data_IF_032589515514
#
_entry.id   IF_032589515514
#
_cell.length_a   1.000
_cell.length_b   1.000
_cell.length_c   1.000
_cell.angle_alpha   90.00
_cell.angle_beta   90.00
_cell.angle_gamma   90.00
#
_symmetry.space_group_name_H-M   'P 1'
#
loop_
_entity.id
_entity.type
_entity.pdbx_description
1 polymer ?
#
# COMPACT_ATOMS: atom_id res chain seq x y z
N UNK A 1 -15.97 49.24 34.18
CA UNK A 1 -15.05 48.84 34.18
C UNK A 1 -14.95 47.76 34.59
N UNK A 2 -13.97 46.63 34.32
CA UNK A 2 -12.96 46.95 33.05
C UNK A 2 -11.44 46.98 33.87
N UNK A 3 -11.28 45.22 34.03
CA UNK A 3 -9.76 44.58 33.78
C UNK A 3 -9.95 43.22 33.33
N UNK A 4 -9.08 43.40 32.30
CA UNK A 4 -9.01 42.67 31.18
C UNK A 4 -7.78 41.75 32.45
N UNK A 5 -8.46 40.47 31.58
CA UNK A 5 -7.38 39.27 32.43
C UNK A 5 -6.38 39.13 30.45
N UNK A 6 -5.02 39.25 30.81
CA UNK A 6 -4.06 38.87 29.65
C UNK A 6 -4.22 37.82 30.51
N UNK A 7 -4.63 36.40 29.46
CA UNK A 7 -4.02 34.86 29.48
C UNK A 7 -3.22 34.96 28.46
N UNK A 8 -2.09 34.89 28.33
CA UNK A 8 -0.74 34.11 27.24
C UNK A 8 -1.57 33.32 26.33
N UNK A 9 -1.28 33.89 25.21
CA UNK A 9 -1.31 32.62 23.93
C UNK A 9 0.16 31.69 24.37
N UNK A 10 0.32 30.47 24.36
CA UNK A 10 2.05 29.73 24.49
C UNK A 10 1.47 28.38 24.39
N UNK A 11 1.51 27.70 23.11
CA UNK A 11 1.67 26.46 22.40
C UNK A 11 0.62 25.42 22.83
N UNK A 12 -0.12 25.47 22.03
CA UNK A 12 -0.73 23.90 22.13
C UNK A 12 -0.79 23.31 19.86
N UNK A 13 -0.59 22.70 19.62
CA UNK A 13 -1.14 21.68 18.58
C UNK A 13 -0.07 21.73 17.21
N UNK A 14 1.00 21.39 17.88
CA UNK A 14 1.96 20.24 16.91
C UNK A 14 1.56 19.10 16.81
N UNK A 15 0.61 18.62 16.15
CA UNK A 15 0.09 17.75 16.41
C UNK A 15 0.85 16.35 15.35
N UNK A 16 1.60 15.60 16.27
CA UNK A 16 2.50 14.58 15.47
C UNK A 16 1.85 13.93 14.57
N UNK A 17 2.21 13.43 13.00
CA UNK A 17 1.21 12.62 11.88
C UNK A 17 2.21 11.75 12.40
N UNK A 18 2.00 10.69 13.74
CA UNK A 18 1.92 9.45 13.64
C UNK A 18 1.35 8.15 13.27
N UNK A 19 1.51 7.82 12.59
CA UNK A 19 0.86 6.70 11.45
C UNK A 19 1.85 5.73 12.69
N UNK A 20 1.17 4.75 13.48
CA UNK A 20 1.47 3.81 14.05
C UNK A 20 0.99 2.47 13.01
N UNK A 21 1.88 1.04 12.89
CA UNK A 21 1.87 -0.01 11.80
C UNK A 21 1.21 -1.11 13.32
N UNK A 22 1.52 -0.50 14.37
CA UNK A 22 0.73 -1.42 15.72
C UNK A 22 -0.84 -1.34 15.75
N UNK A 23 -1.52 -0.62 15.35
CA UNK A 23 -2.79 -0.40 15.00
C UNK A 23 -3.42 -1.14 14.13
N UNK A 24 -2.87 -2.40 13.02
CA UNK A 24 -2.56 -2.68 12.13
C UNK A 24 -3.16 -4.27 12.69
N UNK A 25 -2.14 -4.42 13.26
CA UNK A 25 -1.73 -5.74 14.41
C UNK A 25 -3.11 -6.87 14.61
N UNK A 26 -4.27 -6.43 15.06
CA UNK A 26 -5.77 -6.78 15.07
C UNK A 26 -5.97 -7.26 13.36
N UNK A 27 -5.88 -6.60 12.46
CA UNK A 27 -6.49 -6.76 11.38
C UNK A 27 -5.57 -8.25 10.35
N UNK A 28 -4.33 -7.99 11.01
CA UNK A 28 -3.22 -8.73 10.03
C UNK A 28 -3.29 -10.13 10.93
N UNK A 29 -3.85 -10.79 12.00
CA UNK A 29 -4.23 -11.67 12.64
C UNK A 29 -5.12 -12.82 11.17
N UNK A 30 -4.92 -13.77 11.00
CA UNK A 30 -5.25 -14.51 9.86
C UNK A 30 -6.17 -14.76 10.17
N UNK A 31 -7.35 -14.89 10.90
CA UNK A 31 -8.97 -15.09 10.89
C UNK A 31 -9.52 -13.66 10.31
N UNK A 32 -8.63 -12.31 10.60
CA UNK A 32 -9.35 -11.03 10.00
C UNK A 32 -8.71 -11.03 8.40
N UNK A 33 -7.62 -10.83 8.34
CA UNK A 33 -6.87 -11.25 7.18
C UNK A 33 -7.28 -11.79 5.76
N UNK A 34 -7.72 -13.39 6.39
CA UNK A 34 -8.76 -14.22 5.37
C UNK A 34 -9.65 -13.31 4.96
N UNK A 35 -9.85 -12.19 5.71
CA UNK A 35 -11.49 -11.85 5.08
C UNK A 35 -11.35 -10.46 4.57
N UNK A 36 -10.34 -10.20 4.93
CA UNK A 36 -9.47 -8.90 4.08
C UNK A 36 -10.03 -8.96 2.50
N UNK A 37 -10.11 -7.74 1.49
CA UNK A 37 -10.81 -8.09 0.26
C UNK A 37 -9.84 -8.01 -0.45
N UNK A 38 -8.94 -7.55 -0.08
CA UNK A 38 -7.35 -7.33 -0.94
C UNK A 38 -6.64 -8.52 -0.80
N UNK A 39 -6.72 -9.16 -0.07
CA UNK A 39 -6.22 -10.80 -0.03
C UNK A 39 -7.09 -11.43 -0.65
N UNK A 40 -8.55 -11.46 -0.77
CA UNK A 40 -9.14 -12.28 -1.71
C UNK A 40 -9.00 -11.58 -3.10
N UNK A 41 -8.98 -10.25 -3.71
CA UNK A 41 -8.57 -10.08 -4.56
C UNK A 41 -7.39 -10.27 -5.34
N UNK A 42 -6.13 -10.44 -4.24
CA UNK A 42 -5.01 -10.88 -4.59
C UNK A 42 -4.88 -12.89 -4.74
N UNK A 43 -5.96 -13.02 -4.20
CA UNK A 43 -6.02 -14.74 -4.10
C UNK A 43 -4.96 -15.37 -3.12
N UNK A 44 -4.75 -14.56 -1.99
CA UNK A 44 -3.38 -14.99 -1.59
C UNK A 44 -4.25 -15.65 -0.02
N UNK A 45 -5.96 -16.11 -0.07
CA UNK A 45 -6.24 -16.90 0.94
C UNK A 45 -5.20 -17.84 2.09
N UNK A 46 -4.93 -18.64 0.81
CA UNK A 46 -3.89 -20.15 0.71
C UNK A 46 -2.61 -19.83 1.82
N UNK A 47 -1.87 -18.49 0.79
CA UNK A 47 -0.93 -18.20 0.87
C UNK A 47 -0.87 -17.73 3.07
N UNK A 48 -1.80 -16.73 3.09
CA UNK A 48 -1.78 -16.13 3.92
C UNK A 48 -2.52 -17.54 5.09
N UNK A 49 -3.23 -18.46 5.13
CA UNK A 49 -2.98 -19.90 5.98
C UNK A 49 -1.76 -20.16 6.15
N UNK A 50 -0.80 -20.67 5.26
CA UNK A 50 0.46 -21.27 5.22
C UNK A 50 1.09 -20.31 6.12
N UNK A 51 1.45 -18.70 5.65
CA UNK A 51 2.24 -18.53 6.93
C UNK A 51 1.74 -18.24 8.52
N UNK A 52 0.12 -18.13 8.47
CA UNK A 52 -0.64 -18.44 9.91
C UNK A 52 -0.22 -19.99 10.84
N UNK A 53 0.70 -20.76 9.63
CA UNK A 53 0.31 -22.48 10.19
C UNK A 53 2.09 -22.47 10.66
N UNK A 54 2.84 -21.33 9.97
CA UNK A 54 4.63 -21.25 10.09
C UNK A 54 4.89 -20.59 11.30
N UNK A 55 3.94 -19.54 11.49
CA UNK A 55 4.54 -18.92 12.93
C UNK A 55 3.23 -19.54 14.06
N UNK A 56 2.72 -20.36 14.32
CA UNK A 56 2.25 -21.08 15.19
C UNK A 56 3.07 -22.31 15.58
N UNK A 57 3.94 -22.86 15.08
CA UNK A 57 5.10 -24.04 14.90
C UNK A 57 6.19 -23.60 15.88
N UNK A 58 6.87 -21.94 16.40
CA UNK A 58 8.08 -21.80 16.42
C UNK A 58 7.55 -21.50 18.33
N UNK A 59 8.32 -22.18 19.02
CA UNK A 59 8.82 -21.25 20.12
C UNK A 59 9.96 -19.93 19.72
N UNK A 60 10.60 -19.53 20.85
CA UNK A 60 10.90 -18.14 20.61
C UNK A 60 12.23 -18.86 20.07
N UNK A 61 12.34 -18.39 18.30
CA UNK A 61 13.37 -18.65 17.66
C UNK A 61 13.31 -17.91 16.38
N UNK A 62 14.29 -17.23 15.87
CA UNK A 62 14.39 -16.83 14.52
C UNK A 62 13.23 -16.91 13.59
N UNK A 63 13.28 -15.58 12.68
CA UNK A 63 12.57 -15.16 11.43
C UNK A 63 13.08 -16.87 10.59
N UNK A 64 11.80 -17.11 10.14
CA UNK A 64 11.86 -18.51 9.28
C UNK A 64 12.78 -17.86 8.10
N UNK A 65 14.01 -18.26 7.96
CA UNK A 65 14.99 -18.61 6.64
C UNK A 65 14.01 -19.47 5.76
N UNK A 66 12.68 -18.93 5.00
CA UNK A 66 12.57 -19.17 3.89
C UNK A 66 13.08 -18.26 2.96
N UNK A 67 13.59 -19.45 2.14
CA UNK A 67 14.46 -18.53 1.01
C UNK A 67 13.56 -17.32 -0.04
N UNK A 68 13.66 -16.30 0.36
CA UNK A 68 13.02 -15.00 -0.20
C UNK A 68 12.72 -15.14 -1.69
N UNK A 69 13.20 -15.84 -2.06
CA UNK A 69 13.01 -16.16 -3.37
C UNK A 69 11.57 -16.16 -3.93
N UNK A 70 11.23 -17.24 -2.98
CA UNK A 70 9.63 -18.56 -3.46
C UNK A 70 8.91 -17.53 -2.87
N UNK A 71 8.58 -16.37 -2.66
CA UNK A 71 7.55 -16.05 -2.28
C UNK A 71 7.10 -14.88 -3.53
N UNK A 72 5.55 -14.99 -3.60
CA UNK A 72 5.34 -14.29 -4.63
C UNK A 72 5.70 -12.53 -4.16
N UNK A 73 5.72 -11.89 -5.59
CA UNK A 73 6.05 -10.47 -5.38
C UNK A 73 5.18 -9.54 -5.79
N UNK A 74 4.96 -8.86 -4.47
CA UNK A 74 3.92 -7.51 -5.07
C UNK A 74 4.36 -6.41 -4.99
N UNK A 75 3.70 -5.73 -5.80
CA UNK A 75 4.39 -4.12 -6.39
C UNK A 75 3.18 -3.01 -6.17
N UNK A 76 3.10 -2.20 -4.61
CA UNK A 76 2.75 -1.26 -4.63
C UNK A 76 3.07 -0.34 -5.24
N UNK A 77 2.34 0.61 -6.64
CA UNK A 77 2.51 1.93 -6.86
C UNK A 77 2.04 3.04 -6.36
N UNK A 78 1.37 3.28 -5.17
CA UNK A 78 1.18 3.97 -4.16
C UNK A 78 0.59 3.43 -2.91
N UNK A 79 1.35 3.50 -2.78
CA UNK A 79 1.94 3.42 -0.50
C UNK A 79 0.68 4.07 0.06
N UNK A 80 0.78 5.25 -0.45
CA UNK A 80 0.24 6.29 0.61
C UNK A 80 0.45 5.71 1.90
N UNK A 81 -0.14 5.77 3.15
CA UNK A 81 0.33 5.16 4.73
C UNK A 81 0.70 3.86 4.31
N UNK A 82 1.21 2.82 3.62
CA UNK A 82 1.68 1.65 3.87
C UNK A 82 0.49 0.57 4.22
N UNK A 83 -0.84 0.73 4.26
CA UNK A 83 -1.17 -0.39 4.60
C UNK A 83 -1.92 -1.22 4.55
N UNK A 84 -2.16 -1.51 3.03
CA UNK A 84 -2.53 -2.11 2.26
C UNK A 84 -1.63 -2.94 1.29
N UNK A 85 -0.29 -2.62 1.37
CA UNK A 85 1.16 -2.90 1.62
C UNK A 85 1.62 -4.28 2.93
N UNK A 86 1.01 -3.35 4.01
CA UNK A 86 1.45 -4.46 5.09
C UNK A 86 0.21 -5.56 4.98
N UNK A 87 -0.92 -5.71 4.55
CA UNK A 87 -1.86 -6.17 4.33
C UNK A 87 -1.53 -7.86 3.28
N UNK A 88 -0.83 -6.85 2.57
CA UNK A 88 -0.06 -7.86 1.47
C UNK A 88 0.66 -8.69 1.89
N UNK A 89 1.94 -7.68 2.80
CA UNK A 89 3.40 -8.66 3.22
C UNK A 89 2.86 -10.13 4.35
N UNK A 90 1.21 -8.97 5.21
CA UNK A 90 0.90 -9.80 6.37
C UNK A 90 0.24 -11.36 5.25
N UNK A 91 -0.03 -11.40 4.29
CA UNK A 91 -0.47 -12.57 3.86
C UNK A 91 0.21 -13.18 2.75
N UNK A 92 1.65 -12.62 3.20
CA UNK A 92 3.12 -13.84 2.85
C UNK A 92 3.68 -13.18 1.49
N UNK A 93 3.24 -12.19 0.79
CA UNK A 93 3.76 -11.46 0.00
C UNK A 93 5.19 -10.78 0.23
N UNK A 94 6.31 -10.60 -0.86
CA UNK A 94 7.62 -9.71 -0.89
C UNK A 94 6.70 -8.81 -1.08
N UNK A 95 7.16 -7.52 -0.75
CA UNK A 95 6.54 -6.25 -0.85
C UNK A 95 7.65 -5.15 -1.50
N UNK A 96 7.30 -5.00 -2.29
CA UNK A 96 7.76 -3.36 -2.84
C UNK A 96 6.64 -2.17 -2.62
N UNK A 97 7.16 -0.85 -2.60
CA UNK A 97 6.24 -0.01 -2.60
C UNK A 97 6.61 1.05 -2.74
N UNK A 98 5.83 2.13 -3.43
CA UNK A 98 6.20 3.21 -4.03
C UNK A 98 5.66 4.24 -3.40
N UNK A 99 6.65 5.11 -3.11
CA UNK A 99 5.92 6.82 -2.18
C UNK A 99 6.38 7.88 -3.38
N UNK A 100 5.38 8.74 -3.90
CA UNK A 100 6.19 10.07 -4.55
C UNK A 100 7.11 11.19 -3.45
N UNK A 101 5.74 11.17 -2.79
CA UNK A 101 5.80 12.10 -1.76
C UNK A 101 7.03 11.87 -0.82
N UNK A 102 7.88 12.75 -0.42
CA UNK A 102 9.08 12.71 -0.12
C UNK A 102 9.24 12.79 1.56
N UNK A 103 7.72 13.79 1.97
CA UNK A 103 7.69 13.32 3.30
C UNK A 103 6.47 12.14 3.34
N UNK A 104 6.22 11.94 3.02
CA UNK A 104 5.41 10.55 2.90
C UNK A 104 6.26 9.04 2.93
N UNK A 105 7.11 9.52 2.45
CA UNK A 105 8.36 8.56 2.21
C UNK A 105 9.01 8.39 3.08
N UNK A 106 9.77 9.76 3.76
CA UNK A 106 10.53 9.43 4.69
C UNK A 106 10.02 8.85 6.21
N UNK A 107 8.20 9.32 6.06
CA UNK A 107 7.36 9.10 7.20
C UNK A 107 7.18 7.01 7.04
N UNK A 108 7.20 6.74 5.94
CA UNK A 108 7.09 5.34 5.87
C UNK A 108 8.65 4.68 5.92
N UNK A 109 9.44 5.29 5.93
CA UNK A 109 10.99 4.42 6.10
C UNK A 109 11.33 4.75 7.92
N UNK A 110 10.51 5.70 8.50
CA UNK A 110 11.09 5.52 9.96
C UNK A 110 9.91 4.35 10.62
N UNK A 111 8.56 4.65 9.76
CA UNK A 111 7.62 3.52 10.57
C UNK A 111 7.73 1.95 10.07
N UNK A 112 8.44 2.09 8.62
CA UNK A 112 9.29 0.48 8.57
C UNK A 112 10.65 -0.07 9.27
N UNK A 113 11.46 1.11 10.12
CA UNK A 113 12.11 1.15 10.94
C UNK A 113 11.81 0.69 12.12
N UNK A 114 10.56 1.20 12.68
CA UNK A 114 10.26 1.30 13.69
C UNK A 114 9.96 -0.15 14.18
N UNK A 115 9.26 -0.83 12.90
CA UNK A 115 8.57 -2.43 13.06
C UNK A 115 9.35 -3.07 13.01
N UNK A 116 10.50 -2.93 12.08
CA UNK A 116 11.86 -4.00 12.13
C UNK A 116 12.45 -4.19 13.52
N UNK A 117 12.66 -2.84 14.63
CA UNK A 117 13.04 -2.79 16.18
C UNK A 117 11.82 -3.44 16.94
N UNK A 118 10.53 -3.43 16.75
CA UNK A 118 9.75 -3.61 17.47
C UNK A 118 10.26 -5.06 18.34
N UNK A 119 10.31 -5.16 19.51
CA UNK A 119 10.65 -6.19 20.46
C UNK A 119 9.60 -7.01 21.06
N UNK A 120 8.64 -6.33 21.28
CA UNK A 120 7.59 -6.25 21.62
C UNK A 120 5.81 -7.20 20.89
N UNK A 121 6.69 -6.52 19.27
CA UNK A 121 5.96 -7.34 17.91
C UNK A 121 6.58 -7.88 16.94
N UNK A 122 6.90 -9.06 17.44
CA UNK A 122 7.60 -10.24 16.55
C UNK A 122 7.11 -10.66 14.87
N UNK A 123 5.71 -10.72 15.39
CA UNK A 123 5.00 -10.63 14.12
C UNK A 123 4.70 -9.14 13.05
N UNK A 124 5.16 -8.52 13.95
CA UNK A 124 4.77 -7.13 12.98
C UNK A 124 6.53 -7.09 12.14
N UNK A 125 6.98 -7.40 13.28
CA UNK A 125 8.43 -7.35 12.34
C UNK A 125 8.91 -8.32 11.42
N UNK A 126 8.49 -9.80 11.63
CA UNK A 126 8.51 -10.35 10.15
C UNK A 126 7.75 -10.19 9.31
N UNK A 127 6.59 -9.36 9.50
CA UNK A 127 5.47 -8.93 8.47
C UNK A 127 6.88 -7.92 7.45
N UNK A 128 7.21 -6.96 8.55
CA UNK A 128 8.01 -5.68 8.01
C UNK A 128 9.43 -5.88 6.94
N UNK A 129 9.77 -7.12 8.08
CA UNK A 129 11.08 -7.56 7.29
C UNK A 129 10.91 -8.14 5.64
N UNK A 130 9.82 -8.41 5.01
CA UNK A 130 8.93 -8.49 3.82
C UNK A 130 9.08 -7.33 3.16
N UNK A 131 9.10 -6.28 3.38
CA UNK A 131 8.98 -5.36 2.72
C UNK A 131 9.88 -4.05 2.50
N UNK A 132 9.67 -3.52 1.43
CA UNK A 132 10.64 -2.40 0.43
C UNK A 132 10.40 -1.18 0.34
N UNK A 133 10.47 0.01 0.38
CA UNK A 133 10.45 1.55 0.15
C UNK A 133 10.73 1.50 -1.12
N UNK A 134 10.20 1.71 -1.75
CA UNK A 134 11.12 2.84 -3.29
C UNK A 134 10.17 3.83 -3.09
N UNK A 135 11.41 5.43 -3.02
CA UNK A 135 10.75 6.60 -2.72
C UNK A 135 10.63 7.24 -4.52
N UNK A 136 9.99 7.72 -5.22
CA UNK A 136 10.12 8.46 -6.50
C UNK A 136 8.73 7.93 -6.95
N UNK A 137 8.57 8.56 -8.43
CA UNK A 137 7.21 8.20 -8.95
C UNK A 137 7.24 6.80 -9.59
N UNK A 138 5.90 6.05 -9.56
CA UNK A 138 6.26 4.64 -9.62
C UNK A 138 6.03 3.95 -11.07
N UNK A 139 5.72 5.43 -11.76
CA UNK A 139 5.82 5.33 -13.55
C UNK A 139 7.10 5.32 -13.67
N UNK A 140 7.77 5.85 -13.11
CA UNK A 140 9.43 5.92 -13.88
C UNK A 140 10.00 4.89 -13.40
N UNK A 141 9.61 4.36 -11.98
CA UNK A 141 10.38 3.16 -11.05
C UNK A 141 9.96 1.93 -12.32
N UNK A 142 8.83 1.78 -12.32
CA UNK A 142 8.26 0.68 -13.07
C UNK A 142 9.08 0.87 -14.61
N UNK A 143 9.30 1.74 -15.29
CA UNK A 143 9.77 2.01 -16.23
C UNK A 143 10.95 1.74 -16.09
N UNK A 144 12.17 1.78 -15.16
CA UNK A 144 13.52 1.13 -14.78
C UNK A 144 13.52 0.00 -14.49
N UNK A 145 12.78 -1.02 -13.85
CA UNK A 145 12.73 -1.84 -13.12
C UNK A 145 12.53 -2.96 -14.37
N UNK A 146 11.43 -2.41 -15.18
CA UNK A 146 10.71 -3.55 -16.09
C UNK A 146 10.86 -3.19 -17.69
N UNK A 147 11.51 -2.53 -18.03
CA UNK A 147 12.15 -2.26 -19.43
C UNK A 147 13.04 -3.70 -19.69
N UNK A 148 13.75 -4.00 -19.46
CA UNK A 148 14.58 -5.13 -20.11
C UNK A 148 13.25 -6.26 -19.87
N UNK A 149 13.92 -7.30 -20.95
CA UNK A 149 12.75 -8.29 -21.31
C UNK A 149 13.24 -9.36 -20.14
N UNK A 150 14.07 -9.91 -19.86
CA UNK A 150 14.44 -10.89 -18.63
C UNK A 150 14.21 -10.20 -16.96
N UNK A 151 13.79 -8.91 -17.22
CA UNK A 151 13.84 -8.45 -15.84
C UNK A 151 12.49 -9.44 -15.06
N UNK A 152 12.31 -9.11 -13.40
CA UNK A 152 11.53 -9.91 -13.10
C UNK A 152 10.34 -9.39 -13.06
N UNK A 153 9.19 -9.93 -12.93
CA UNK A 153 7.81 -9.82 -13.06
C UNK A 153 6.97 -9.49 -11.68
N UNK A 154 6.60 -8.45 -11.02
CA UNK A 154 6.11 -8.75 -9.76
C UNK A 154 4.30 -9.53 -10.07
N UNK A 155 4.02 -10.53 -9.35
CA UNK A 155 2.90 -11.15 -9.69
C UNK A 155 2.03 -10.24 -8.94
N UNK A 156 2.02 -9.25 -8.40
CA UNK A 156 1.09 -8.75 -8.31
C UNK A 156 1.27 -6.98 -8.17
N UNK A 157 0.47 -6.37 -9.05
CA UNK A 157 0.56 -4.64 -8.92
C UNK A 157 -0.80 -4.30 -8.01
N UNK A 158 -0.26 -3.20 -7.35
CA UNK A 158 -1.64 -2.75 -6.73
C UNK A 158 -1.30 -0.82 -7.04
N UNK A 159 -2.98 -0.51 -7.35
CA UNK A 159 -2.89 0.40 -7.87
C UNK A 159 -4.04 1.45 -6.58
N UNK A 160 -3.78 2.56 -6.01
CA UNK A 160 -4.72 3.07 -4.97
C UNK A 160 -4.48 4.27 -5.43
N UNK A 161 -4.23 4.97 -6.62
CA UNK A 161 -3.78 6.42 -6.52
C UNK A 161 -5.30 7.45 -6.15
N UNK A 162 -4.44 8.51 -5.22
CA UNK A 162 -5.55 9.24 -4.80
C UNK A 162 -5.35 10.01 -5.43
N UNK A 163 -6.57 10.68 -6.43
CA UNK A 163 -6.18 11.72 -7.45
C UNK A 163 -7.57 12.82 -7.07
N UNK A 164 -7.60 14.00 -6.87
CA UNK A 164 -7.88 14.99 -6.58
C UNK A 164 -9.10 15.08 -7.42
N UNK A 165 -10.63 14.87 -7.13
CA UNK A 165 -11.68 15.23 -7.81
C UNK A 165 -11.57 16.77 -7.58
N UNK A 166 -11.60 17.26 -9.25
CA UNK A 166 -12.16 18.68 -10.27
C UNK A 166 -13.22 18.85 -9.32
N UNK A 167 -13.07 19.28 -7.98
CA UNK A 167 -14.50 20.30 -8.02
C UNK A 167 -14.66 21.03 -6.49
N UNK A 168 -14.62 21.97 -6.20
CA UNK A 168 -15.12 23.32 -5.13
C UNK A 168 -15.07 22.84 -4.14
N UNK A 169 -14.31 23.78 -3.26
CA UNK A 169 -13.54 24.29 -1.98
C UNK A 169 -15.03 23.94 -0.70
N UNK A 170 -13.80 23.25 0.21
CA UNK A 170 -13.93 23.86 1.80
C UNK A 170 -12.70 24.12 2.58
N UNK A 171 -12.82 24.76 3.55
CA UNK A 171 -11.50 25.11 4.73
C UNK A 171 -11.25 24.31 4.39
N UNK A 172 -11.16 23.10 4.93
CA UNK A 172 -10.38 21.33 5.07
C UNK A 172 -9.59 21.16 4.03
N UNK A 173 -10.15 21.56 3.19
CA UNK A 173 -9.56 20.97 1.78
C UNK A 173 -8.35 21.60 1.67
N UNK A 174 -8.63 23.24 2.09
CA UNK A 174 -7.39 23.74 1.70
C UNK A 174 -5.84 23.31 2.17
N UNK A 175 -6.11 22.73 3.45
CA UNK A 175 -4.65 22.07 3.75
C UNK A 175 -4.01 21.27 2.68
N UNK A 176 -4.96 20.36 2.56
CA UNK A 176 -5.32 19.38 1.79
C UNK A 176 -4.26 19.45 -0.11
N UNK A 177 -5.37 20.97 -0.04
CA UNK A 177 -5.08 21.51 -1.12
C UNK A 177 -3.72 21.66 -2.02
N UNK A 178 -2.88 22.59 -0.17
CA UNK A 178 -1.12 23.19 -0.52
C UNK A 178 -0.74 22.30 -0.60
N UNK A 179 -1.30 20.40 -0.25
CA UNK A 179 -0.44 19.42 -0.65
C UNK A 179 -0.33 19.31 -1.74
N UNK A 180 -1.32 19.16 -2.29
CA UNK A 180 -1.88 18.51 -3.81
C UNK A 180 -1.20 20.06 -5.09
N UNK A 181 -1.13 21.12 -4.74
CA UNK A 181 -0.93 22.27 -5.50
C UNK A 181 1.20 22.07 -5.19
N UNK A 182 1.66 21.65 -4.26
CA UNK A 182 2.90 21.14 -4.38
C UNK A 182 3.22 20.30 -5.20
N UNK A 183 2.66 19.09 -5.38
CA UNK A 183 2.47 17.98 -5.98
C UNK A 183 3.04 18.18 -7.75
N UNK A 184 3.77 17.93 -8.18
CA UNK A 184 3.99 17.64 -9.61
C UNK A 184 2.91 17.05 -10.49
N UNK A 185 2.25 17.58 -11.40
CA UNK A 185 1.11 16.20 -12.19
C UNK A 185 1.38 14.79 -12.09
N UNK A 186 0.91 14.29 -11.27
CA UNK A 186 0.87 12.69 -10.86
C UNK A 186 1.05 12.40 -12.04
N UNK A 187 1.12 11.58 -12.67
CA UNK A 187 1.10 10.74 -14.19
C UNK A 187 -0.45 10.57 -14.21
N UNK A 188 -0.74 10.83 -15.64
CA UNK A 188 -2.30 10.47 -15.88
C UNK A 188 -2.96 9.06 -15.83
N UNK A 189 -4.17 8.92 -15.14
CA UNK A 189 -4.52 7.69 -15.11
C UNK A 189 -4.43 6.67 -16.11
N UNK A 190 -4.22 7.16 -16.92
CA UNK A 190 -3.89 6.04 -18.39
C UNK A 190 -2.43 6.13 -18.67
N UNK A 191 -1.30 6.89 -18.23
CA UNK A 191 0.05 6.51 -17.94
C UNK A 191 0.43 5.39 -16.83
N UNK A 192 -0.29 5.93 -15.90
CA UNK A 192 -0.10 4.96 -14.42
C UNK A 192 -0.53 3.47 -14.91
N UNK A 193 -1.53 3.21 -15.77
CA UNK A 193 -2.44 2.21 -15.74
C UNK A 193 -1.49 1.23 -17.24
N UNK A 194 -1.47 2.21 -18.20
CA UNK A 194 -0.78 1.26 -19.41
C UNK A 194 0.54 0.75 -18.71
N UNK A 195 1.66 1.81 -17.85
CA UNK A 195 3.39 1.32 -17.56
C UNK A 195 2.61 0.00 -16.75
N UNK A 196 1.70 -0.11 -15.93
CA UNK A 196 1.60 -1.35 -15.25
C UNK A 196 1.11 -2.48 -15.77
N UNK A 197 0.18 -2.20 -16.79
CA UNK A 197 -0.11 -3.25 -17.79
C UNK A 197 1.05 -3.78 -18.50
N UNK A 198 2.19 -2.98 -19.31
CA UNK A 198 3.50 -2.86 -19.71
C UNK A 198 4.24 -3.59 -19.00
N UNK A 199 4.03 -3.58 -17.52
CA UNK A 199 5.07 -4.18 -16.20
C UNK A 199 5.51 -6.00 -15.93
N UNK A 200 4.38 -6.55 -17.03
CA UNK A 200 4.68 -7.91 -17.17
C UNK A 200 3.56 -8.53 -16.04
N UNK A 201 2.88 -7.93 -15.31
CA UNK A 201 2.59 -8.40 -13.51
C UNK A 201 1.26 -9.60 -14.06
N UNK A 202 1.28 -10.61 -13.19
CA UNK A 202 0.25 -11.48 -13.22
C UNK A 202 -1.13 -11.10 -12.79
N UNK A 203 -1.34 -10.17 -12.01
CA UNK A 203 -2.54 -9.38 -11.40
C UNK A 203 -2.03 -7.91 -11.80
N UNK A 204 -3.39 -7.34 -11.68
CA UNK A 204 -3.09 -5.66 -11.64
C UNK A 204 -4.73 -5.67 -10.66
N UNK A 205 -4.70 -5.66 -9.63
CA UNK A 205 -5.73 -4.96 -8.22
C UNK A 205 -5.36 -3.00 -8.45
N UNK A 206 -6.61 -2.90 -8.67
CA UNK A 206 -7.26 -1.14 -8.72
C UNK A 206 -7.94 -0.81 -7.61
N UNK A 207 -7.57 -0.39 -6.67
CA UNK A 207 -8.71 0.03 -5.45
C UNK A 207 -9.57 1.26 -6.07
N UNK A 208 -10.47 1.40 -5.48
CA UNK A 208 -11.92 2.58 -6.25
C UNK A 208 -12.81 2.49 -5.68
N UNK A 209 -13.54 3.58 -5.48
CA UNK A 209 -14.57 3.60 -4.20
C UNK A 209 -15.67 2.76 -5.15
N UNK A 210 -16.86 2.56 -4.18
CA UNK A 210 -17.58 1.65 -5.45
C UNK A 210 -18.76 2.29 -6.04
N UNK A 211 -18.74 3.50 -6.51
CA UNK A 211 -19.22 3.93 -7.50
C UNK A 211 -18.60 4.80 -8.07
N UNK A 212 -17.33 4.81 -8.50
CA UNK A 212 -16.29 5.39 -9.31
C UNK A 212 -16.04 4.72 -10.44
N UNK A 213 -15.12 5.55 -11.22
CA UNK A 213 -15.13 5.02 -13.02
C UNK A 213 -14.43 4.24 -12.92
N UNK A 214 -13.78 3.59 -13.98
CA UNK A 214 -13.00 2.66 -13.48
C UNK A 214 -11.45 3.32 -14.10
N UNK A 215 -10.08 2.86 -13.72
CA UNK A 215 -9.48 4.25 -13.89
C UNK A 215 -8.62 3.66 -15.05
N UNK A 216 -8.62 4.96 -15.51
CA UNK A 216 -8.41 5.24 -17.12
C UNK A 216 -9.35 4.65 -18.35
N UNK A 217 -11.07 4.25 -17.91
CA UNK A 217 -11.86 4.26 -18.28
C UNK A 217 -11.49 2.06 -18.92
N UNK A 218 -10.93 1.72 -18.43
CA UNK A 218 -10.14 0.34 -18.93
C UNK A 218 -11.21 -0.33 -17.95
N UNK A 219 -11.99 -1.63 -18.42
CA UNK A 219 -12.95 -2.42 -17.92
C UNK A 219 -12.09 -3.54 -17.70
N UNK A 220 -12.82 -3.54 -15.84
CA UNK A 220 -11.67 -4.96 -15.25
C UNK A 220 -11.92 -6.51 -16.02
N UNK A 221 -11.43 -7.45 -15.76
CA UNK A 221 -11.75 -8.62 -16.35
C UNK A 221 -12.69 -8.77 -14.65
N UNK A 222 -12.62 -8.93 -13.59
CA UNK A 222 -13.44 -8.86 -12.62
C UNK A 222 -13.20 -7.74 -11.23
N UNK A 223 -14.32 -7.30 -10.70
CA UNK A 223 -14.83 -6.64 -9.43
C UNK A 223 -14.77 -7.36 -8.31
N UNK A 224 -14.18 -7.15 -7.27
CA UNK A 224 -14.69 -7.20 -6.11
C UNK A 224 -15.47 -6.06 -5.30
N UNK A 225 -16.82 -6.10 -4.94
CA UNK A 225 -17.35 -5.20 -4.27
C UNK A 225 -17.45 -5.28 -2.83
N UNK A 226 -17.01 -4.22 -2.12
CA UNK A 226 -17.74 -3.80 -0.73
C UNK A 226 -18.61 -3.20 -0.35
N UNK A 227 -18.77 -2.95 1.05
CA UNK A 227 -19.51 -1.27 1.32
C UNK A 227 -18.91 0.17 0.78
N UNK A 228 -17.89 0.00 0.99
CA UNK A 228 -17.04 1.40 0.51
C UNK A 228 -16.43 1.61 -0.79
N UNK A 229 -15.98 0.26 -0.89
CA UNK A 229 -14.68 0.30 -1.68
C UNK A 229 -14.97 -1.07 -2.68
N UNK A 230 -14.43 -0.89 -4.06
CA UNK A 230 -14.09 -2.31 -4.49
C UNK A 230 -13.08 -2.38 -5.06
N UNK A 231 -12.31 -3.25 -5.69
CA UNK A 231 -11.11 -3.88 -6.18
C UNK A 231 -11.47 -4.26 -7.50
N UNK A 232 -10.99 -3.84 -8.11
CA UNK A 232 -10.84 -3.88 -10.19
C UNK A 232 -10.17 -4.62 -10.11
N UNK A 233 -10.02 -6.23 -10.28
CA UNK A 233 -9.25 -7.09 -10.85
C UNK A 233 -9.01 -7.02 -12.52
N UNK A 234 -7.49 -6.85 -12.98
CA UNK A 234 -7.03 -6.65 -14.22
C UNK A 234 -6.28 -8.01 -14.51
N UNK A 235 -6.60 -9.26 -15.34
CA UNK A 235 -5.73 -10.25 -14.73
C UNK A 235 -5.44 -10.68 -16.54
N UNK A 236 -3.80 -11.28 -17.04
CA UNK A 236 -3.73 -11.58 -17.95
C UNK A 236 -3.86 -12.78 -18.25
N UNK A 237 -5.47 -13.23 -19.18
CA UNK A 237 -5.35 -14.18 -19.90
C UNK A 237 -4.79 -15.31 -20.33
N UNK A 238 -3.60 -16.13 -19.27
CA UNK A 238 -2.68 -16.86 -20.38
C UNK A 238 -3.83 -17.07 -21.63
N UNK A 239 -2.71 -16.64 -22.40
CA UNK A 239 -2.30 -17.03 -24.16
C UNK A 239 -1.59 -18.59 -23.56
N UNK A 240 -2.57 -20.03 -23.65
CA UNK A 240 -1.66 -21.20 -23.44
C UNK A 240 -0.31 -21.46 -23.77
N UNK A 241 0.18 -21.57 -22.44
CA UNK A 241 1.64 -21.72 -22.63
C UNK A 241 1.95 -23.40 -23.20
#
# INVERSE_FOLDING_TARGET
MGRKKENALGAEAGGEFQHDWRRMLPRLRYHNLSHEMLVKAAKATKLAAAEAAASDDCGPAAAPETDDCARPWAFDCTAGMGEDSLILAAAGFRVTFCEYNPVVAEHLRECLKNALEDDENPQLRAIASRMELMEGDSVEIMKRLFSEENAPRPDLILLDPMFPERKKSSLVKKKLQLIQQLEKPCADEETLLKTAMAAGAGRIIVKRPVKGPYLAGVKPSYSLSGKVIRYDCIVKTDAVR
#
